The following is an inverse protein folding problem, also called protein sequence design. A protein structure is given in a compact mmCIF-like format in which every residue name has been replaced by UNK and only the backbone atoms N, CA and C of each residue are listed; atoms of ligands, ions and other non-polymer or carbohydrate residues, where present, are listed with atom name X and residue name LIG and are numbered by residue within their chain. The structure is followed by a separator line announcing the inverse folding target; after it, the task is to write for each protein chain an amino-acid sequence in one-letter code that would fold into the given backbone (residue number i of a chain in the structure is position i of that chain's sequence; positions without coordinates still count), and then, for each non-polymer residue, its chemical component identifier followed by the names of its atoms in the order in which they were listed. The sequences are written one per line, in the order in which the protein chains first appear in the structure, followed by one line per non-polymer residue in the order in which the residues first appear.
data_IF_395489348780
#
_entry.id   IF_395489348780
#
_cell.length_a   1.000
_cell.length_b   1.000
_cell.length_c   1.000
_cell.angle_alpha   90.00
_cell.angle_beta   90.00
_cell.angle_gamma   90.00
#
_symmetry.space_group_name_H-M   'P 1'
#
loop_
_entity.id
_entity.type
_entity.pdbx_description
1 polymer ?
#
# COMPACT_ATOMS: atom_id res chain seq x y z
N UNK A 1 -1.79 7.30 -24.43
CA UNK A 1 -1.65 5.59 -24.10
C UNK A 1 -2.10 4.91 -25.11
N UNK A 2 -3.22 5.61 -26.49
CA UNK A 2 -3.21 4.33 -27.30
C UNK A 2 -2.00 4.14 -28.32
N UNK A 3 -1.32 4.98 -28.86
CA UNK A 3 -0.05 4.89 -29.33
C UNK A 3 0.88 3.70 -28.53
N UNK A 4 0.95 3.83 -27.48
CA UNK A 4 2.27 2.72 -26.78
C UNK A 4 1.57 1.36 -26.56
N UNK A 5 -0.15 1.23 -26.73
CA UNK A 5 0.02 0.00 -26.29
C UNK A 5 -0.20 -0.46 -28.11
N UNK A 6 -0.75 0.13 -28.89
CA UNK A 6 -0.60 -0.19 -30.24
C UNK A 6 0.57 -0.66 -30.68
N UNK A 7 1.90 -0.23 -30.24
CA UNK A 7 3.15 -0.89 -30.02
C UNK A 7 3.91 -1.96 -28.95
N UNK A 8 2.22 -2.36 -28.68
CA UNK A 8 2.56 -3.45 -27.27
C UNK A 8 3.16 -3.23 -25.86
N UNK A 9 3.78 -1.44 -25.79
CA UNK A 9 4.98 -1.13 -24.61
C UNK A 9 4.23 -1.46 -23.27
N UNK A 10 3.05 -0.66 -23.37
CA UNK A 10 2.03 -0.68 -22.34
C UNK A 10 0.63 -1.81 -22.49
N UNK A 11 0.57 -2.54 -21.42
CA UNK A 11 -0.49 -3.59 -21.27
C UNK A 11 -1.11 -3.30 -19.71
N UNK A 12 -2.34 -3.44 -20.54
CA UNK A 12 -3.24 -3.18 -18.91
C UNK A 12 -3.46 -4.24 -17.84
N UNK A 13 -2.60 -4.05 -16.34
CA UNK A 13 -2.59 -5.11 -15.39
C UNK A 13 -3.75 -5.44 -14.91
N UNK A 14 -4.03 -6.64 -15.11
CA UNK A 14 -4.98 -7.49 -14.64
C UNK A 14 -5.41 -7.58 -13.66
N UNK A 15 -4.18 -7.05 -12.40
CA UNK A 15 -4.25 -7.32 -10.90
C UNK A 15 -5.46 -6.09 -10.57
N UNK A 16 -5.68 -5.02 -11.45
CA UNK A 16 -6.69 -3.52 -11.10
C UNK A 16 -7.74 -3.97 -11.91
N UNK A 17 -8.61 -2.89 -11.34
CA UNK A 17 -9.78 -2.93 -12.52
C UNK A 17 -9.99 -1.78 -13.51
N UNK A 18 -9.20 -0.71 -13.26
CA UNK A 18 -8.98 0.26 -14.45
C UNK A 18 -7.78 1.15 -14.13
N UNK A 19 -7.23 1.79 -15.02
CA UNK A 19 -6.35 2.97 -14.46
C UNK A 19 -4.18 2.48 -14.75
N UNK A 20 -4.29 0.91 -14.24
CA UNK A 20 -2.89 0.99 -14.34
C UNK A 20 -2.54 -0.15 -15.37
N UNK A 21 -0.96 0.59 -15.98
CA UNK A 21 -0.72 -0.05 -16.95
C UNK A 21 0.82 -0.76 -16.69
N UNK A 22 0.82 -1.60 -17.13
CA UNK A 22 2.07 -2.47 -17.43
C UNK A 22 3.36 -2.37 -18.05
N UNK A 23 4.64 -1.66 -18.36
CA UNK A 23 5.51 -1.74 -19.48
C UNK A 23 5.77 -2.97 -19.66
N UNK A 24 5.70 -3.32 -20.84
CA UNK A 24 6.08 -4.98 -20.69
C UNK A 24 7.26 -5.25 -21.18
N UNK A 25 8.23 -4.38 -21.09
CA UNK A 25 9.79 -4.38 -21.49
C UNK A 25 10.49 -4.56 -19.79
N UNK A 26 9.40 -4.42 -18.70
CA UNK A 26 9.85 -4.36 -17.30
C UNK A 26 10.52 -5.51 -16.97
N UNK A 27 11.76 -5.85 -16.71
CA UNK A 27 12.64 -6.89 -16.31
C UNK A 27 12.02 -7.31 -15.00
N UNK A 28 11.82 -6.75 -14.13
CA UNK A 28 11.20 -6.86 -12.36
C UNK A 28 9.47 -6.44 -12.52
N UNK A 29 9.43 -7.91 -11.87
CA UNK A 29 7.41 -8.39 -11.83
C UNK A 29 7.17 -6.93 -10.55
N UNK A 30 7.82 -6.94 -9.60
CA UNK A 30 7.87 -7.11 -8.32
C UNK A 30 7.00 -7.98 -7.62
N UNK A 31 7.14 -7.60 -6.18
CA UNK A 31 6.42 -7.96 -5.28
C UNK A 31 4.74 -7.84 -5.18
N UNK A 32 3.69 -8.28 -4.49
CA UNK A 32 2.23 -8.06 -4.65
C UNK A 32 2.25 -6.44 -3.78
N UNK A 33 3.00 -6.50 -2.77
CA UNK A 33 3.30 -5.39 -1.82
C UNK A 33 4.07 -3.94 -3.20
N UNK A 34 4.91 -4.35 -3.54
CA UNK A 34 5.26 -2.95 -4.21
C UNK A 34 4.47 -2.48 -5.58
N UNK A 35 3.96 -3.83 -5.86
CA UNK A 35 2.71 -3.59 -7.24
C UNK A 35 1.85 -2.49 -6.96
N UNK A 36 0.96 -3.09 -5.26
CA UNK A 36 -0.12 -2.16 -4.82
C UNK A 36 0.75 -0.64 -4.23
N UNK A 37 1.77 -0.61 -4.16
CA UNK A 37 2.23 0.40 -3.48
C UNK A 37 2.63 1.96 -4.55
N UNK A 38 2.85 0.79 -5.85
CA UNK A 38 3.14 1.91 -7.15
C UNK A 38 2.01 2.39 -7.45
N UNK A 39 1.33 1.13 -7.76
CA UNK A 39 -0.59 1.86 -8.16
C UNK A 39 -1.11 2.92 -7.65
N UNK A 40 -1.43 2.38 -6.66
CA UNK A 40 -1.95 3.74 -5.24
C UNK A 40 -0.81 4.19 -4.39
N UNK A 41 -0.33 5.35 -4.93
CA UNK A 41 0.43 6.36 -3.99
C UNK A 41 0.35 6.42 -2.83
N UNK A 42 -0.70 6.11 -2.06
CA UNK A 42 -1.11 6.45 -0.96
C UNK A 42 -1.41 4.93 0.24
N UNK A 43 -1.41 4.54 -0.48
CA UNK A 43 -1.45 3.00 -0.08
C UNK A 43 -0.65 2.10 0.65
N UNK A 44 -0.62 1.44 1.88
CA UNK A 44 0.34 1.04 2.07
C UNK A 44 0.02 -0.29 3.13
N UNK A 45 1.17 -1.55 3.31
CA UNK A 45 0.99 -2.20 4.32
C UNK A 45 0.92 -1.95 5.69
N UNK A 46 0.10 -2.74 5.85
CA UNK A 46 -0.46 -2.72 7.55
C UNK A 46 -0.91 -3.93 7.69
N UNK A 47 -1.24 -4.23 9.68
CA UNK A 47 -1.78 -4.78 10.39
C UNK A 47 -0.92 -6.35 10.69
N UNK A 48 -1.63 -7.23 10.15
CA UNK A 48 -0.77 -8.70 10.18
C UNK A 48 0.48 -8.51 9.07
N UNK A 49 0.16 -8.43 8.02
CA UNK A 49 0.92 -8.14 6.85
C UNK A 49 2.06 -7.79 7.31
N UNK A 50 2.20 -5.94 7.79
CA UNK A 50 3.11 -4.72 9.03
C UNK A 50 3.71 -5.74 9.86
N UNK A 51 3.03 -6.30 10.85
CA UNK A 51 3.68 -7.19 11.90
C UNK A 51 4.68 -8.65 11.27
N UNK A 52 4.22 -9.31 10.05
CA UNK A 52 5.03 -10.02 9.23
C UNK A 52 6.45 -9.44 8.77
N UNK A 53 6.34 -8.54 8.31
CA UNK A 53 7.41 -7.36 8.01
C UNK A 53 8.48 -6.90 8.74
N UNK A 54 7.78 -6.80 9.84
CA UNK A 54 8.96 -6.67 11.12
C UNK A 54 9.29 -7.80 12.38
N UNK A 55 8.82 -8.90 11.61
CA UNK A 55 9.35 -10.05 12.24
C UNK A 55 8.65 -10.54 13.40
N UNK A 56 7.44 -9.99 13.78
CA UNK A 56 6.54 -9.65 14.97
C UNK A 56 6.04 -10.76 14.86
N UNK A 57 5.31 -11.13 13.32
CA UNK A 57 5.16 -13.06 13.62
C UNK A 57 5.06 -13.81 12.62
N UNK A 58 5.17 -14.81 13.22
CA UNK A 58 5.44 -15.82 12.28
C UNK A 58 4.21 -16.32 11.88
N UNK A 59 3.21 -16.15 12.49
CA UNK A 59 2.22 -15.78 11.33
C UNK A 59 1.97 -15.44 9.44
N UNK A 60 2.18 -16.60 8.74
CA UNK A 60 2.22 -15.53 7.57
C UNK A 60 0.66 -15.60 7.26
N UNK A 61 0.08 -14.53 6.92
CA UNK A 61 -0.87 -13.84 6.39
C UNK A 61 -1.96 -14.54 5.17
N UNK A 62 -2.95 -15.04 5.39
CA UNK A 62 -3.39 -15.72 3.84
C UNK A 62 -3.73 -14.37 3.12
N UNK A 63 -3.86 -13.11 3.24
CA UNK A 63 -4.08 -12.27 2.27
C UNK A 63 -2.76 -11.27 2.82
N UNK A 64 -2.61 -10.24 1.96
CA UNK A 64 -1.86 -8.85 1.91
C UNK A 64 -2.81 -7.91 2.60
N UNK A 65 -2.55 -7.62 3.74
CA UNK A 65 -3.24 -6.33 4.29
C UNK A 65 -2.97 -5.15 3.74
N UNK A 66 -3.65 -4.12 3.02
CA UNK A 66 -3.66 -3.09 2.83
C UNK A 66 -4.08 -1.64 3.17
N UNK A 67 -3.65 -0.64 3.69
CA UNK A 67 -4.48 0.56 3.87
C UNK A 67 -4.43 1.25 3.01
N UNK A 68 -5.94 1.98 2.29
CA UNK A 68 -5.76 3.36 1.59
C UNK A 68 -6.29 3.96 2.09
N UNK A 69 -6.41 5.62 2.07
CA UNK A 69 -7.67 6.99 2.59
C UNK A 69 -8.37 6.80 1.78
N UNK A 70 -9.63 7.15 2.38
CA UNK A 70 -10.88 7.12 2.20
C UNK A 70 -10.96 8.40 0.96
N UNK A 71 -11.43 7.91 -0.26
CA UNK A 71 -11.55 8.75 -1.25
C UNK A 71 -11.35 10.17 -1.01
N UNK A 72 -12.15 10.95 -0.34
CA UNK A 72 -12.16 12.47 0.11
C UNK A 72 -10.54 12.90 0.35
N UNK A 73 -10.22 11.86 1.26
CA UNK A 73 -8.96 12.60 2.05
C UNK A 73 -7.66 11.96 0.90
N UNK A 74 -8.03 10.79 -0.23
CA UNK A 74 -7.13 10.42 -0.88
C UNK A 74 -6.93 11.74 -2.58
N UNK A 75 -8.39 12.05 -2.35
CA UNK A 75 -7.74 13.37 -3.51
C UNK A 75 -7.26 14.74 -3.04
N UNK A 76 -7.71 14.89 -1.69
CA UNK A 76 -7.00 16.16 -1.00
C UNK A 76 -5.21 15.54 -0.79
N UNK A 77 -4.80 14.44 -1.20
CA UNK A 77 -3.19 14.14 -0.82
C UNK A 77 -3.21 14.51 -2.50
N UNK A 78 -4.03 13.45 -3.29
CA UNK A 78 -3.31 13.73 -4.49
C UNK A 78 -3.31 15.05 -5.11
N UNK A 79 -4.23 15.91 -4.70
CA UNK A 79 -3.71 17.63 -4.86
C UNK A 79 -3.02 17.95 -4.35
N UNK A 80 -2.80 18.01 -3.12
CA UNK A 80 -1.34 18.27 -2.27
C UNK A 80 -0.29 18.18 -2.68
N UNK A 81 0.27 16.80 -3.38
CA UNK A 81 1.41 16.08 -3.97
C UNK A 81 1.36 17.01 -5.30
N UNK A 82 0.07 17.41 -6.16
CA UNK A 82 -0.15 17.80 -7.52
C UNK A 82 0.81 19.39 -7.71
N UNK A 83 0.18 20.10 -6.34
CA UNK A 83 0.89 21.20 -5.74
C UNK A 83 2.30 21.39 -5.84
N UNK A 84 3.16 20.08 -5.02
CA UNK A 84 4.11 19.82 -4.58
C UNK A 84 5.38 20.02 -5.96
N UNK A 85 4.56 18.54 -6.77
CA UNK A 85 5.94 18.07 -6.98
C UNK A 85 6.07 18.49 -8.84
N UNK A 86 4.64 19.34 -8.99
CA UNK A 86 4.39 19.76 -10.60
C UNK A 86 4.48 21.35 -10.59
N UNK A 87 4.86 22.20 -11.48
CA UNK A 87 5.25 23.34 -11.81
C UNK A 87 3.94 23.88 -12.16
N UNK A 88 3.35 25.45 -12.07
CA UNK A 88 1.65 25.49 -12.23
C UNK A 88 1.38 24.92 -13.71
N UNK A 89 2.15 25.37 -14.61
CA UNK A 89 1.94 24.68 -15.92
C UNK A 89 1.33 23.79 -16.28
N UNK A 90 2.57 22.68 -15.75
CA UNK A 90 2.23 21.33 -15.88
C UNK A 90 1.19 20.50 -14.99
N UNK A 91 0.98 21.73 -13.84
CA UNK A 91 -0.63 20.78 -13.02
C UNK A 91 -1.52 21.05 -14.36
N UNK A 92 -2.24 22.49 -15.14
CA UNK A 92 -3.24 22.16 -16.24
C UNK A 92 -3.24 21.30 -17.07
N UNK A 93 -2.13 20.83 -17.40
CA UNK A 93 -1.99 20.11 -18.57
C UNK A 93 -1.54 18.49 -18.89
N UNK A 94 -1.36 18.24 -16.91
CA UNK A 94 -0.74 16.69 -16.79
C UNK A 94 -2.16 15.93 -16.59
N UNK A 95 -2.61 14.57 -17.31
CA UNK A 95 -3.17 13.89 -16.88
C UNK A 95 -3.57 13.51 -15.36
N UNK A 96 -5.10 13.73 -15.06
CA UNK A 96 -5.18 13.23 -13.42
C UNK A 96 -4.67 12.30 -12.86
N UNK A 97 -3.87 11.89 -11.97
CA UNK A 97 -3.94 10.91 -11.28
C UNK A 97 -5.36 10.18 -10.72
N UNK A 98 -5.75 8.86 -11.32
CA UNK A 98 -7.10 8.48 -11.20
C UNK A 98 -6.60 7.16 -9.18
N UNK A 99 -7.66 7.18 -8.74
CA UNK A 99 -7.52 6.02 -7.55
C UNK A 99 -7.63 5.06 -8.42
N UNK A 100 -6.83 3.76 -8.02
CA UNK A 100 -6.81 2.65 -8.78
C UNK A 100 -8.06 1.68 -8.16
N UNK A 101 -8.57 0.79 -8.84
CA UNK A 101 -9.35 -0.25 -7.98
C UNK A 101 -8.57 -1.91 -7.94
N UNK A 102 -8.66 -1.72 -6.53
CA UNK A 102 -8.18 -3.18 -6.24
C UNK A 102 -8.75 -4.42 -6.60
N UNK A 103 -8.13 -5.69 -6.99
CA UNK A 103 -8.62 -6.75 -7.39
C UNK A 103 -9.00 -7.72 -5.93
N UNK A 104 -9.23 -8.64 -5.78
CA UNK A 104 -9.15 -9.38 -4.79
C UNK A 104 -7.78 -10.33 -4.48
N UNK A 105 -7.23 -9.96 -5.91
CA UNK A 105 -5.39 -10.99 -5.78
C UNK A 105 -4.84 -9.86 -6.52
N UNK A 106 -3.56 -9.61 -6.00
CA UNK A 106 -2.35 -9.06 -6.80
C UNK A 106 -1.40 -10.03 -6.85
N UNK A 107 -1.19 -10.23 -8.21
CA UNK A 107 0.49 -11.46 -8.36
C UNK A 107 0.11 -12.63 -8.09
N UNK A 108 -1.35 -12.98 -7.82
CA UNK A 108 -1.78 -13.85 -7.51
C UNK A 108 -1.85 -14.14 -5.89
N UNK A 109 -1.07 -13.38 -4.80
CA UNK A 109 -1.63 -13.03 -3.82
C UNK A 109 -3.24 -12.26 -3.51
N UNK A 110 -3.81 -13.31 -2.77
CA UNK A 110 -4.98 -12.23 -1.81
C UNK A 110 -4.48 -11.40 -1.32
N UNK A 111 -5.48 -10.34 -1.26
CA UNK A 111 -5.33 -8.80 -0.96
C UNK A 111 -6.86 -8.90 -0.49
N UNK A 112 -6.74 -7.67 1.13
CA UNK A 112 -7.49 -7.44 1.70
C UNK A 112 -7.04 -5.47 2.00
N UNK A 113 -7.77 -4.50 1.07
CA UNK A 113 -7.95 -3.79 1.18
C UNK A 113 -8.91 -2.97 2.33
N UNK A 114 -8.62 -2.28 3.34
CA UNK A 114 -8.81 -1.14 4.21
C UNK A 114 -8.67 -0.02 4.02
N UNK A 115 -9.86 0.89 3.89
CA UNK A 115 -10.48 2.15 3.83
C UNK A 115 -10.19 2.98 5.13
N UNK A 116 -9.13 3.51 5.63
CA UNK A 116 -8.69 4.74 6.73
C UNK A 116 -9.30 6.12 6.28
N UNK A 117 -10.30 6.75 7.25
CA UNK A 117 -10.16 8.52 7.23
C UNK A 117 -9.44 8.91 7.72
N UNK A 118 -8.45 8.55 8.56
CA UNK A 118 -7.09 8.98 9.18
C UNK A 118 -5.78 7.97 8.94
N UNK A 119 -5.40 8.04 7.39
CA UNK A 119 -4.26 6.93 7.49
C UNK A 119 -3.08 7.66 8.05
N UNK A 120 -2.31 6.61 8.47
CA UNK A 120 -1.30 7.19 9.11
C UNK A 120 0.14 7.58 8.04
N UNK A 121 0.87 8.64 8.25
CA UNK A 121 2.40 8.43 7.18
C UNK A 121 2.77 7.07 7.18
N UNK A 122 3.14 6.64 6.01
CA UNK A 122 4.47 5.31 6.32
C UNK A 122 5.56 5.41 6.08
N UNK A 123 6.02 4.56 6.52
CA UNK A 123 7.28 4.51 5.93
C UNK A 123 7.70 3.79 5.02
N UNK A 124 8.75 4.57 4.19
CA UNK A 124 9.28 3.12 3.19
C UNK A 124 10.49 2.54 3.14
N UNK A 125 10.15 1.43 2.72
CA UNK A 125 11.14 0.52 3.03
C UNK A 125 12.22 0.30 2.29
N UNK A 126 13.81 0.34 2.92
CA UNK A 126 14.56 0.87 1.92
C UNK A 126 14.86 -0.37 0.72
N UNK A 127 15.61 0.49 -0.40
CA UNK A 127 15.37 -0.69 -1.38
C UNK A 127 14.49 -0.54 -2.38
N UNK A 128 13.09 -0.51 -1.97
CA UNK A 128 11.69 -0.91 -2.09
C UNK A 128 11.20 0.16 -2.62
N UNK A 129 9.68 -0.25 -3.30
CA UNK A 129 8.20 1.31 -3.63
C UNK A 129 7.56 0.65 -2.52
N UNK A 130 8.04 -0.21 -2.04
CA UNK A 130 7.06 -1.19 -0.87
C UNK A 130 6.34 0.61 0.34
N UNK A 131 5.47 0.52 0.99
CA UNK A 131 5.44 1.62 2.17
C UNK A 131 4.38 0.57 3.44
N UNK A 132 5.01 1.13 4.31
CA UNK A 132 4.50 0.39 5.78
C UNK A 132 4.15 1.12 6.70
N UNK A 133 3.32 0.74 7.79
CA UNK A 133 2.74 0.78 9.07
C UNK A 133 4.40 1.29 9.52
N UNK A 134 4.88 2.63 10.48
CA UNK A 134 6.06 2.37 11.34
C UNK A 134 5.54 1.35 12.21
N UNK A 135 6.81 1.30 13.09
CA UNK A 135 6.34 0.06 13.97
C UNK A 135 5.78 0.54 15.46
N UNK A 136 5.61 1.58 15.84
CA UNK A 136 4.98 2.03 16.77
C UNK A 136 3.41 2.28 16.15
N UNK A 137 3.07 3.05 14.92
CA UNK A 137 2.00 2.31 14.25
C UNK A 137 1.17 0.76 14.64
N UNK A 138 2.08 -0.12 13.89
CA UNK A 138 1.61 -1.46 13.89
C UNK A 138 1.63 -1.80 15.24
N UNK A 139 2.33 -1.38 16.13
CA UNK A 139 1.33 -1.53 17.70
C UNK A 139 0.68 -1.17 17.89
N UNK A 140 0.15 0.22 17.61
CA UNK A 140 -1.26 0.82 17.36
C UNK A 140 -2.39 -0.16 17.21
N UNK A 141 -2.44 -0.57 15.98
CA UNK A 141 -2.83 -1.48 14.97
C UNK A 141 -3.68 -2.74 15.67
N UNK A 142 -2.58 -3.34 16.23
CA UNK A 142 -2.60 -4.44 17.42
C UNK A 142 -3.62 -4.57 18.22
N UNK A 143 -3.97 -3.09 19.10
CA UNK A 143 -4.59 -3.05 19.85
C UNK A 143 -5.91 -2.34 19.56
N UNK A 144 -6.28 -1.59 18.48
CA UNK A 144 -7.18 -1.25 18.06
C UNK A 144 -7.97 -1.99 17.03
N UNK A 145 -7.45 -2.74 16.20
CA UNK A 145 -8.09 -3.57 15.33
C UNK A 145 -7.15 -5.06 15.51
N UNK A 146 -7.62 -5.66 16.84
CA UNK A 146 -6.93 -6.66 17.02
C UNK A 146 -7.16 -7.90 16.05
N UNK A 147 -8.58 -8.39 15.12
CA UNK A 147 -8.87 -9.32 14.56
C UNK A 147 -8.13 -9.05 13.28
N UNK A 148 -7.33 -7.89 13.10
CA UNK A 148 -6.71 -8.05 11.76
C UNK A 148 -5.25 -8.37 11.80
N UNK A 149 -4.79 -8.46 13.15
CA UNK A 149 -3.60 -8.99 13.85
C UNK A 149 -3.26 -10.16 14.60
N UNK A 150 -3.94 -10.73 14.28
CA UNK A 150 -4.17 -12.09 14.47
C UNK A 150 -4.73 -12.44 15.90
N UNK A 151 -5.46 -11.69 16.24
CA UNK A 151 -5.96 -11.56 17.78
C UNK A 151 -6.03 -10.83 18.62
N UNK A 152 -6.60 -10.09 19.90
CA UNK A 152 -5.86 -10.15 20.81
C UNK A 152 -4.93 -10.85 21.84
N UNK A 153 -5.27 -11.93 22.24
CA UNK A 153 -4.34 -12.15 22.55
C UNK A 153 -2.95 -12.63 21.68
N UNK A 154 -2.72 -12.70 20.30
CA UNK A 154 -1.60 -12.85 20.39
C UNK A 154 -0.85 -11.18 20.35
N UNK A 155 -1.73 -10.02 20.27
CA UNK A 155 -1.33 -8.68 19.95
C UNK A 155 -0.67 -7.89 21.42
N UNK A 156 -1.77 -9.12 22.55
CA UNK A 156 -0.85 -8.73 24.26
C UNK A 156 0.20 -9.75 24.32
N UNK A 157 0.63 -10.74 23.87
CA UNK A 157 1.62 -11.65 24.03
C UNK A 157 3.09 -10.70 23.58
N UNK A 158 2.69 -9.87 22.25
CA UNK A 158 3.76 -9.17 21.60
C UNK A 158 4.22 -8.22 22.42
N UNK A 159 2.72 -7.42 22.53
CA UNK A 159 2.95 -6.42 23.61
C UNK A 159 3.74 -6.76 24.82
N UNK A 160 3.75 -7.39 25.28
CA UNK A 160 4.75 -7.74 26.50
C UNK A 160 5.95 -8.57 26.14
N UNK A 161 6.36 -9.02 25.29
CA UNK A 161 7.53 -9.38 24.94
C UNK A 161 8.15 -8.64 23.79
N UNK A 162 7.79 -8.14 23.27
CA UNK A 162 8.28 -7.54 22.14
C UNK A 162 8.53 -5.49 21.67
N UNK A 163 7.92 -4.96 22.41
CA UNK A 163 6.93 -3.76 22.79
C UNK A 163 8.36 -2.80 23.28
N UNK A 164 8.84 -3.45 24.61
CA UNK A 164 10.33 -2.70 25.25
C UNK A 164 11.09 -2.79 24.44
N UNK A 165 11.57 -3.38 22.81
CA UNK A 165 12.70 -3.37 21.90
C UNK A 165 12.50 -2.16 21.23
N UNK A 166 11.28 -2.08 20.71
CA UNK A 166 10.71 -1.24 19.55
C UNK A 166 10.45 0.59 20.22
N UNK A 167 9.60 0.35 21.19
CA UNK A 167 9.49 1.15 21.91
C UNK A 167 9.80 2.29 22.98
N UNK A 168 10.94 2.93 22.16
CA UNK A 168 11.61 3.54 23.25
C UNK A 168 11.49 5.28 23.16
#
# INVERSE_FOLDING_TARGET
IPRLEARRALVSDSDFTSGVWRVTQATRAGSAEEVACIADPFAYVSHLSAMQRYGLSDRSPQALHLTTPKRDRWNALRSERALRDLPEVQRLESPILNRPGFRDTIRRRPVVVHVSSHPWTPSRVSGEETRITSIGQTFADMLTEPSLCGGMHHALDLWETEASHWVQ
#
